data_IF_710846666345
#
_entry.id   IF_710846666345
#
_cell.length_a   1.000
_cell.length_b   1.000
_cell.length_c   1.000
_cell.angle_alpha   90.00
_cell.angle_beta   90.00
_cell.angle_gamma   90.00
#
_symmetry.space_group_name_H-M   'P 1'
#
loop_
_entity.id
_entity.type
_entity.pdbx_description
1 polymer ?
#
# COMPACT_ATOMS: atom_id res chain seq x y z
N UNK A 1 -4.89 -15.96 -6.56
CA UNK A 1 -5.90 -16.59 -5.44
C UNK A 1 -5.57 -17.91 -5.55
N UNK A 2 -4.94 -18.82 -4.48
CA UNK A 2 -4.40 -19.80 -4.68
C UNK A 2 -5.84 -20.96 -5.42
N UNK A 3 -5.06 -21.84 -6.22
CA UNK A 3 -6.46 -23.22 -6.94
C UNK A 3 -7.33 -23.29 -5.70
N UNK A 4 -6.84 -23.34 -4.31
CA UNK A 4 -7.60 -24.14 -2.96
C UNK A 4 -7.86 -23.12 -2.61
N UNK A 5 -8.13 -22.51 -2.45
CA UNK A 5 -8.99 -21.37 -1.90
C UNK A 5 -9.84 -20.95 -2.70
N UNK A 6 -9.85 -20.96 -3.79
CA UNK A 6 -11.06 -21.18 -4.81
C UNK A 6 -11.93 -22.14 -4.79
N UNK A 7 -11.48 -23.53 -4.59
CA UNK A 7 -12.08 -24.46 -4.16
C UNK A 7 -12.78 -24.19 -2.78
N UNK A 8 -12.42 -23.88 -1.83
CA UNK A 8 -12.45 -23.91 -0.70
C UNK A 8 -13.58 -22.57 -0.54
N UNK A 9 -13.62 -21.34 -1.42
CA UNK A 9 -15.06 -20.29 -1.74
C UNK A 9 -16.10 -20.72 -2.32
N UNK A 10 -16.09 -22.02 -2.13
CA UNK A 10 -17.29 -22.56 -2.58
C UNK A 10 -18.21 -23.41 -1.08
N UNK A 11 -19.71 -22.47 -1.41
CA UNK A 11 -20.49 -22.44 0.44
C UNK A 11 -20.51 -24.16 -0.03
N UNK A 12 -20.37 -24.69 1.41
CA UNK A 12 -20.95 -26.52 1.56
C UNK A 12 -21.92 -26.77 1.65
N UNK A 13 -22.87 -25.42 2.34
CA UNK A 13 -24.43 -25.33 2.05
C UNK A 13 -25.09 -23.80 1.91
N UNK A 14 -26.59 -24.03 1.43
CA UNK A 14 -27.18 -22.45 1.41
C UNK A 14 -28.42 -22.66 2.08
N UNK A 15 -28.50 -21.82 2.70
CA UNK A 15 -29.82 -21.60 3.98
C UNK A 15 -30.41 -20.97 3.14
N UNK A 16 -32.01 -21.28 2.95
CA UNK A 16 -32.96 -20.14 2.90
C UNK A 16 -33.95 -20.00 3.58
N UNK A 17 -33.88 -18.33 4.06
CA UNK A 17 -34.90 -18.20 4.60
C UNK A 17 -36.29 -17.82 3.95
N UNK A 18 -37.44 -18.37 4.37
CA UNK A 18 -38.80 -18.29 4.14
C UNK A 18 -39.16 -16.61 4.75
N UNK A 19 -39.85 -15.72 3.72
CA UNK A 19 -40.10 -14.90 4.59
C UNK A 19 -41.09 -15.02 5.65
N UNK A 20 -40.90 -14.32 6.39
CA UNK A 20 -41.68 -14.23 7.66
C UNK A 20 -41.62 -15.48 8.86
N UNK A 21 -40.54 -16.27 8.17
CA UNK A 21 -40.27 -17.33 9.80
C UNK A 21 -39.01 -17.79 9.79
N UNK A 22 -39.20 -18.24 11.13
CA UNK A 22 -37.55 -18.38 11.83
C UNK A 22 -36.84 -19.56 12.18
N UNK A 23 -37.54 -20.41 10.59
CA UNK A 23 -36.62 -21.40 10.56
C UNK A 23 -35.74 -21.97 9.35
N UNK A 24 -34.95 -22.78 9.23
CA UNK A 24 -33.90 -23.08 8.58
C UNK A 24 -34.33 -23.75 7.56
N UNK A 25 -34.68 -24.39 6.34
CA UNK A 25 -34.99 -24.70 5.45
C UNK A 25 -33.54 -25.08 4.70
N UNK A 26 -32.38 -26.24 4.18
CA UNK A 26 -32.14 -26.70 3.43
C UNK A 26 -31.80 -27.17 2.16
N UNK A 27 -32.27 -26.16 1.29
CA UNK A 27 -32.80 -26.90 -0.02
C UNK A 27 -31.33 -27.13 -0.88
N UNK A 28 -31.97 -28.28 -1.51
CA UNK A 28 -30.86 -29.19 -2.09
C UNK A 28 -31.43 -28.59 -4.26
N UNK A 29 -32.66 -27.91 -4.32
CA UNK A 29 -32.86 -27.06 -5.54
C UNK A 29 -33.46 -25.99 -5.47
N UNK A 30 -32.07 -25.78 -6.77
CA UNK A 30 -32.16 -24.37 -7.36
C UNK A 30 -33.89 -23.51 -7.89
N UNK A 31 -34.76 -23.21 -7.56
CA UNK A 31 -35.73 -22.39 -8.29
C UNK A 31 -36.02 -21.23 -6.94
N UNK A 32 -35.57 -20.85 -5.89
CA UNK A 32 -36.35 -20.09 -5.35
C UNK A 32 -35.60 -18.71 -5.58
N UNK A 33 -36.26 -17.89 -5.82
CA UNK A 33 -35.29 -16.07 -5.78
C UNK A 33 -34.11 -16.20 -4.73
N UNK A 34 -33.44 -14.85 -5.29
CA UNK A 34 -32.10 -14.84 -4.45
C UNK A 34 -32.36 -14.41 -3.14
N UNK A 35 -33.36 -13.72 -2.80
CA UNK A 35 -34.20 -13.26 -1.43
C UNK A 35 -33.86 -14.26 -0.30
N UNK A 36 -33.27 -13.75 0.55
CA UNK A 36 -32.85 -14.99 1.96
C UNK A 36 -32.19 -16.02 1.59
N UNK A 37 -31.02 -16.19 1.19
CA UNK A 37 -29.90 -17.24 0.78
C UNK A 37 -29.04 -16.71 1.21
N UNK A 38 -28.31 -17.55 2.36
CA UNK A 38 -27.25 -17.18 3.70
C UNK A 38 -26.17 -18.25 2.70
N UNK A 39 -24.87 -18.24 2.73
CA UNK A 39 -23.97 -19.27 1.94
C UNK A 39 -23.54 -19.92 3.41
N UNK A 40 -23.35 -21.11 3.67
CA UNK A 40 -22.34 -21.56 5.19
C UNK A 40 -21.28 -21.96 4.62
N UNK A 41 -20.11 -21.55 4.94
CA UNK A 41 -18.68 -21.97 4.10
C UNK A 41 -17.91 -23.16 5.31
N UNK A 42 -17.04 -23.92 4.75
CA UNK A 42 -16.12 -24.86 5.70
C UNK A 42 -15.14 -23.83 6.43
N UNK A 43 -15.14 -24.53 7.61
CA UNK A 43 -14.13 -24.20 8.74
C UNK A 43 -12.92 -24.25 7.80
N UNK A 44 -12.63 -25.20 7.39
CA UNK A 44 -11.07 -24.59 6.77
C UNK A 44 -11.27 -23.37 5.44
N UNK A 45 -12.29 -23.59 4.81
CA UNK A 45 -12.16 -21.80 4.50
C UNK A 45 -12.13 -20.70 5.16
N UNK A 46 -12.83 -20.73 6.32
CA UNK A 46 -12.69 -19.56 7.18
C UNK A 46 -11.17 -19.13 7.71
N UNK A 47 -10.62 -20.40 8.30
CA UNK A 47 -8.96 -20.67 8.40
C UNK A 47 -8.04 -20.07 7.67
N UNK A 48 -8.14 -20.66 5.91
CA UNK A 48 -7.33 -20.47 5.09
C UNK A 48 -7.84 -18.68 5.21
N UNK A 49 -8.36 -18.21 4.94
CA UNK A 49 -9.34 -16.54 4.80
C UNK A 49 -8.08 -15.98 6.27
N UNK A 50 -8.22 -16.68 7.74
CA UNK A 50 -7.58 -15.55 8.55
C UNK A 50 -6.33 -16.28 8.47
N UNK A 51 -5.75 -17.30 8.18
CA UNK A 51 -4.33 -16.99 7.78
C UNK A 51 -3.57 -16.04 6.29
N UNK A 52 -4.44 -15.97 5.69
CA UNK A 52 -4.16 -15.19 4.32
C UNK A 52 -3.94 -13.65 5.21
N UNK A 53 -5.04 -13.54 5.66
CA UNK A 53 -5.01 -12.04 6.17
C UNK A 53 -4.06 -11.71 7.03
N UNK A 54 -3.73 -12.59 7.94
CA UNK A 54 -2.23 -12.90 8.82
C UNK A 54 -0.98 -12.65 8.11
N UNK A 55 -1.21 -13.07 7.03
CA UNK A 55 0.43 -12.83 5.91
C UNK A 55 0.43 -11.85 5.43
N UNK A 56 -0.96 -10.78 4.79
CA UNK A 56 -0.68 -9.67 4.25
C UNK A 56 -0.65 -8.53 5.86
N UNK A 57 -1.50 -9.12 6.76
CA UNK A 57 -1.13 -7.63 7.75
C UNK A 57 0.67 -7.33 8.22
N UNK A 58 0.82 -8.79 8.29
CA UNK A 58 2.81 -8.68 8.57
C UNK A 58 3.64 -8.07 6.88
N UNK A 59 3.20 -8.40 6.04
CA UNK A 59 3.78 -8.21 4.83
C UNK A 59 3.23 -6.30 5.00
N UNK A 60 2.06 -6.00 5.26
CA UNK A 60 1.96 -4.25 5.40
C UNK A 60 2.95 -3.79 6.75
N UNK A 61 2.96 -4.81 7.81
CA UNK A 61 3.91 -4.14 8.57
C UNK A 61 5.40 -4.28 8.18
N UNK A 62 6.20 -5.10 7.64
CA UNK A 62 7.46 -4.67 6.83
C UNK A 62 7.75 -3.53 6.06
N UNK A 63 6.32 -3.44 4.73
CA UNK A 63 6.60 -2.66 3.90
C UNK A 63 6.13 -0.90 4.95
N UNK A 64 5.24 -1.06 5.77
CA UNK A 64 5.40 0.39 6.61
C UNK A 64 6.87 0.71 7.65
N UNK A 65 7.15 -0.36 8.00
CA UNK A 65 9.17 -0.21 8.85
C UNK A 65 9.94 0.04 7.66
N UNK A 66 9.56 -0.44 6.35
CA UNK A 66 10.85 0.03 5.87
C UNK A 66 10.32 1.39 4.98
N UNK A 67 9.19 2.14 4.93
CA UNK A 67 9.42 3.21 4.26
C UNK A 67 8.90 4.67 5.79
N UNK A 68 9.28 3.38 6.64
CA UNK A 68 9.61 4.69 7.82
C UNK A 68 10.95 4.72 7.77
N UNK A 69 11.35 4.24 7.35
CA UNK A 69 12.93 4.96 6.93
C UNK A 69 13.00 5.95 6.49
N UNK A 70 13.36 7.00 6.27
CA UNK A 70 13.95 8.35 5.90
C UNK A 70 14.81 8.22 4.36
N UNK A 71 14.44 8.31 3.76
CA UNK A 71 15.35 8.96 2.55
C UNK A 71 16.82 10.11 2.54
N UNK A 72 17.93 9.42 1.99
CA UNK A 72 18.62 10.41 2.11
C UNK A 72 18.94 11.48 1.03
N UNK A 73 18.34 12.77 1.07
CA UNK A 73 18.73 13.82 -0.41
C UNK A 73 19.66 14.23 0.03
N UNK A 74 20.37 14.25 -1.71
CA UNK A 74 21.82 15.24 -1.82
C UNK A 74 21.15 16.67 -1.14
N UNK A 75 22.41 17.28 -0.22
CA UNK A 75 22.21 18.20 -0.34
C UNK A 75 22.75 19.69 -0.62
N UNK A 76 22.64 20.88 -0.43
CA UNK A 76 23.01 22.02 -1.05
C UNK A 76 24.55 21.48 -2.32
N UNK A 77 24.53 22.31 -3.60
CA UNK A 77 25.39 22.09 -4.28
C UNK A 77 26.61 22.99 -3.36
N UNK A 78 27.01 21.99 -3.17
CA UNK A 78 28.93 22.33 -2.40
C UNK A 78 29.70 23.57 -3.71
N UNK A 79 30.48 24.48 -3.03
CA UNK A 79 31.14 25.46 -3.93
C UNK A 79 32.30 25.24 -3.10
N UNK A 80 33.10 24.70 -4.23
CA UNK A 80 34.72 24.96 -4.16
C UNK A 80 35.43 26.33 -4.49
N UNK A 81 36.40 26.34 -3.45
CA UNK A 81 37.40 27.45 -3.81
C UNK A 81 37.81 27.82 -5.05
N UNK A 82 37.78 27.26 -6.21
CA UNK A 82 38.41 27.40 -7.22
C UNK A 82 37.30 27.64 -8.44
N UNK A 83 35.68 27.43 -8.03
CA UNK A 83 35.02 28.05 -9.18
C UNK A 83 34.46 29.51 -8.91
N UNK A 84 35.16 30.76 -7.68
CA UNK A 84 35.32 31.62 -7.44
C UNK A 84 35.70 32.92 -8.59
N UNK A 85 36.05 31.99 -9.26
CA UNK A 85 37.06 32.79 -10.63
C UNK A 85 35.74 33.39 -11.39
N UNK A 86 35.84 34.92 -11.42
CA UNK A 86 34.78 35.78 -11.99
C UNK A 86 34.36 35.04 -13.45
N UNK A 87 34.91 34.50 -14.18
CA UNK A 87 34.28 33.86 -15.00
C UNK A 87 33.73 32.70 -15.90
N UNK A 88 33.88 32.07 -14.48
CA UNK A 88 33.33 30.42 -13.72
C UNK A 88 31.96 30.72 -12.98
N UNK A 89 31.70 32.28 -12.35
CA UNK A 89 31.14 32.29 -11.26
C UNK A 89 29.31 32.17 -12.19
N UNK A 90 29.15 33.00 -12.96
CA UNK A 90 27.78 33.41 -14.01
C UNK A 90 27.05 31.95 -14.12
N UNK A 91 28.25 30.93 -14.71
CA UNK A 91 27.65 29.74 -14.92
C UNK A 91 27.68 28.93 -14.01
N UNK A 92 28.33 28.77 -12.53
CA UNK A 92 28.07 28.31 -11.39
C UNK A 92 27.03 28.74 -10.68
N UNK A 93 26.70 29.93 -10.36
CA UNK A 93 25.17 30.51 -10.13
C UNK A 93 24.06 30.06 -11.14
N UNK A 94 24.17 29.81 -12.60
CA UNK A 94 22.99 29.39 -13.30
C UNK A 94 22.87 28.13 -12.33
N UNK A 95 24.08 27.26 -12.39
CA UNK A 95 23.79 25.65 -12.63
C UNK A 95 23.33 25.43 -10.93
N UNK A 96 23.65 26.75 -10.11
CA UNK A 96 23.32 26.50 -8.46
C UNK A 96 21.77 26.95 -8.64
N UNK A 97 21.44 27.87 -9.10
CA UNK A 97 20.25 27.64 -8.90
C UNK A 97 19.26 26.63 -9.81
N UNK A 98 19.72 26.30 -10.60
CA UNK A 98 18.48 25.21 -10.99
C UNK A 98 19.13 24.12 -10.38
N UNK A 99 20.51 24.04 -9.38
CA UNK A 99 20.19 22.58 -8.74
C UNK A 99 19.12 23.26 -7.70
N UNK A 100 19.19 24.19 -6.89
CA UNK A 100 18.37 24.51 -5.48
C UNK A 100 16.64 24.33 -5.92
N UNK A 101 16.84 24.80 -7.20
CA UNK A 101 15.22 24.51 -7.77
C UNK A 101 14.79 23.46 -7.88
N UNK A 102 15.40 22.61 -7.74
CA UNK A 102 15.04 20.71 -8.63
C UNK A 102 14.89 20.06 -6.77
N UNK A 103 16.02 20.69 -5.85
CA UNK A 103 15.98 20.34 -4.85
C UNK A 103 14.41 20.59 -4.03
N UNK A 104 14.21 21.70 -4.11
CA UNK A 104 13.00 22.23 -3.78
C UNK A 104 11.89 21.72 -4.87
N UNK A 105 11.35 21.30 -5.26
CA UNK A 105 10.50 19.99 -5.88
C UNK A 105 10.42 18.46 -5.47
N UNK A 106 11.84 18.29 -5.27
CA UNK A 106 11.97 17.04 -4.81
C UNK A 106 11.56 16.63 -3.60
N UNK A 107 12.03 17.86 -2.21
CA UNK A 107 11.43 17.57 -1.64
C UNK A 107 10.01 18.27 -1.13
N UNK A 108 9.41 18.74 -2.06
CA UNK A 108 7.61 19.09 -1.99
C UNK A 108 7.03 17.67 -2.47
N UNK A 109 7.69 16.85 -3.61
CA UNK A 109 6.99 15.84 -4.55
C UNK A 109 7.34 14.62 -2.98
N UNK A 110 8.26 14.71 -2.62
CA UNK A 110 8.66 13.36 -1.62
C UNK A 110 7.24 13.47 -0.31
N UNK A 111 7.15 15.10 0.27
CA UNK A 111 6.62 15.26 1.26
C UNK A 111 4.86 15.20 0.93
N UNK A 112 5.01 15.91 -0.23
CA UNK A 112 3.63 15.51 -0.88
C UNK A 112 2.90 14.31 -1.18
N UNK A 113 4.09 12.74 -1.04
CA UNK A 113 3.61 11.84 -1.58
C UNK A 113 3.73 11.25 0.11
N UNK A 114 3.70 11.58 1.15
CA UNK A 114 3.78 11.31 2.48
C UNK A 114 5.00 10.48 2.93
N UNK A 115 5.93 10.94 2.37
CA UNK A 115 7.73 10.21 2.60
C UNK A 115 8.18 11.37 4.02
N UNK A 116 8.98 10.90 4.69
CA UNK A 116 9.76 11.34 5.10
C UNK A 116 11.55 11.02 4.83
N UNK A 117 12.03 12.64 5.29
CA UNK A 117 13.85 12.58 4.50
C UNK A 117 14.99 12.91 5.05
N UNK A 118 16.05 13.13 5.16
CA UNK A 118 17.03 13.66 5.81
C UNK A 118 17.59 14.26 4.80
N UNK A 119 18.21 15.45 5.02
CA UNK A 119 19.35 16.04 3.65
C UNK A 119 20.72 15.95 4.62
N UNK A 120 21.38 15.74 3.63
CA UNK A 120 22.82 15.93 3.99
C UNK A 120 23.39 17.34 4.40
N UNK A 121 23.74 17.08 5.75
CA UNK A 121 24.27 18.46 6.17
C UNK A 121 23.40 19.12 7.34
N UNK A 122 22.18 18.66 7.61
CA UNK A 122 21.32 18.34 8.73
C UNK A 122 21.92 18.48 10.10
N UNK A 123 22.72 17.69 10.14
CA UNK A 123 23.44 16.81 11.40
C UNK A 123 24.39 18.37 11.90
#
# INVERSE_FOLDING_TARGET
MDNKLRELSKPVQIFKHPTGRNFWAVMADSTAGQNGVEPFYSQEYVSALLAELEAKDKRIAELEGKLATPVRLLGEMLVHDWEHSVERQEAFQHRKTSWDARLEEDKKAISSAGFTFTVEGDE
#
